data_IF_221134648818
#
_entry.id   IF_221134648818
#
_cell.length_a   1.000
_cell.length_b   1.000
_cell.length_c   1.000
_cell.angle_alpha   90.00
_cell.angle_beta   90.00
_cell.angle_gamma   90.00
#
_symmetry.space_group_name_H-M   'P 1'
#
loop_
_entity.id
_entity.type
_entity.pdbx_description
1 polymer ?
#
# COMPACT_ATOMS: atom_id res chain seq x y z
N UNK A 1 54.06 -19.22 -23.81
CA UNK A 1 52.93 -18.61 -24.22
C UNK A 1 51.76 -19.76 -25.01
N UNK A 2 51.93 -21.18 -24.60
CA UNK A 2 51.02 -22.35 -24.19
C UNK A 2 50.43 -22.12 -23.21
N UNK A 3 50.79 -21.22 -21.91
CA UNK A 3 49.68 -21.10 -20.80
C UNK A 3 48.73 -20.54 -20.91
N UNK A 4 48.77 -18.93 -21.93
CA UNK A 4 47.95 -18.20 -21.92
C UNK A 4 46.49 -18.82 -22.73
N UNK A 5 46.61 -19.44 -23.84
CA UNK A 5 45.81 -20.04 -24.60
C UNK A 5 44.42 -21.16 -24.05
N UNK A 6 45.08 -21.83 -23.21
CA UNK A 6 44.72 -22.34 -22.01
C UNK A 6 43.46 -21.95 -21.69
N UNK A 7 43.80 -20.50 -20.62
CA UNK A 7 43.28 -20.38 -19.63
C UNK A 7 42.36 -19.36 -20.48
N UNK A 8 41.96 -18.68 -21.81
CA UNK A 8 40.76 -17.97 -22.65
C UNK A 8 39.99 -19.17 -23.14
N UNK A 9 40.22 -20.68 -23.14
CA UNK A 9 39.69 -21.62 -23.74
C UNK A 9 38.88 -21.54 -22.39
N UNK A 10 39.16 -22.17 -21.44
CA UNK A 10 38.47 -22.10 -19.77
C UNK A 10 37.35 -21.25 -19.97
N UNK A 11 37.95 -20.18 -19.55
CA UNK A 11 36.69 -18.77 -19.45
C UNK A 11 35.76 -18.34 -20.37
N UNK A 12 36.07 -18.97 -21.95
CA UNK A 12 34.82 -19.17 -23.09
C UNK A 12 33.88 -20.33 -22.48
N UNK A 13 34.40 -21.82 -22.36
CA UNK A 13 33.58 -22.58 -22.01
C UNK A 13 32.82 -22.24 -20.67
N UNK A 14 33.70 -22.05 -19.61
CA UNK A 14 33.01 -21.46 -18.39
C UNK A 14 31.37 -20.31 -18.78
N UNK A 15 31.52 -19.69 -19.80
CA UNK A 15 30.23 -19.11 -20.39
C UNK A 15 29.40 -19.73 -21.27
N UNK A 16 29.16 -21.04 -21.21
CA UNK A 16 28.03 -21.08 -21.68
C UNK A 16 26.81 -20.82 -20.85
N UNK A 17 25.78 -19.80 -22.37
CA UNK A 17 24.45 -19.45 -21.73
C UNK A 17 23.66 -20.62 -20.84
N UNK A 18 23.38 -20.33 -19.50
CA UNK A 18 22.34 -20.96 -18.59
C UNK A 18 20.99 -20.96 -19.83
N UNK A 19 20.59 -21.92 -20.16
CA UNK A 19 19.38 -22.44 -21.25
C UNK A 19 18.47 -22.55 -19.81
N UNK A 20 17.79 -21.50 -20.00
CA UNK A 20 16.78 -21.46 -18.64
C UNK A 20 15.36 -22.59 -19.32
N UNK A 21 15.48 -23.29 -18.48
CA UNK A 21 14.06 -24.06 -18.53
C UNK A 21 12.89 -23.62 -18.70
N UNK A 22 11.46 -23.96 -19.80
CA UNK A 22 9.95 -23.46 -19.33
C UNK A 22 9.81 -23.21 -18.37
N UNK A 23 10.17 -24.00 -17.30
CA UNK A 23 9.96 -23.95 -16.12
C UNK A 23 10.46 -22.27 -15.35
N UNK A 24 11.59 -21.96 -15.46
CA UNK A 24 11.92 -20.62 -14.98
C UNK A 24 11.29 -19.63 -16.37
N UNK A 25 11.15 -19.64 -17.57
CA UNK A 25 10.49 -18.69 -18.25
C UNK A 25 9.01 -18.39 -17.50
N UNK A 26 8.40 -19.72 -17.53
CA UNK A 26 7.22 -19.43 -17.02
C UNK A 26 6.89 -18.53 -16.06
N UNK A 27 8.33 -18.70 -14.92
CA UNK A 27 8.16 -18.17 -13.62
C UNK A 27 8.96 -16.66 -13.33
N UNK A 28 9.11 -16.63 -14.58
CA UNK A 28 10.14 -15.15 -15.05
C UNK A 28 8.85 -14.22 -15.62
N UNK A 29 7.64 -14.75 -16.77
CA UNK A 29 6.38 -14.42 -17.12
C UNK A 29 5.27 -14.20 -15.93
N UNK A 30 5.51 -15.30 -15.34
CA UNK A 30 4.73 -14.97 -13.84
C UNK A 30 4.93 -14.08 -12.92
N UNK A 31 6.24 -14.32 -12.93
CA UNK A 31 6.91 -12.43 -12.29
C UNK A 31 6.62 -10.86 -12.89
N UNK A 32 6.37 -11.37 -14.08
CA UNK A 32 6.45 -9.82 -15.26
C UNK A 32 4.86 -9.48 -14.74
N UNK A 33 4.49 -10.39 -15.10
CA UNK A 33 2.82 -10.29 -14.81
C UNK A 33 1.94 -9.96 -13.46
N UNK A 34 2.87 -10.12 -12.43
CA UNK A 34 2.15 -10.09 -11.02
C UNK A 34 2.82 -8.88 -10.39
N UNK A 35 3.91 -8.15 -11.14
CA UNK A 35 4.68 -6.95 -11.02
C UNK A 35 3.64 -5.84 -11.75
N UNK A 36 3.26 -6.12 -13.02
CA UNK A 36 2.33 -5.21 -13.84
C UNK A 36 1.30 -5.28 -12.87
N UNK A 37 0.78 -5.83 -12.71
CA UNK A 37 -0.97 -6.08 -12.38
C UNK A 37 -0.75 -5.70 -10.74
N UNK A 38 0.02 -5.73 -9.88
CA UNK A 38 0.47 -5.21 -8.90
C UNK A 38 0.38 -3.35 -8.63
N UNK A 39 1.17 -3.17 -10.02
CA UNK A 39 1.35 -1.84 -10.35
C UNK A 39 -0.12 -1.56 -10.49
N UNK A 40 -1.15 -1.77 -11.64
CA UNK A 40 -2.19 -1.00 -12.34
C UNK A 40 -3.12 -1.26 -10.69
N UNK A 41 -3.12 -2.40 -9.85
CA UNK A 41 -4.18 -2.27 -8.65
C UNK A 41 -3.86 -1.81 -7.83
N UNK A 42 -1.78 -1.05 -7.71
CA UNK A 42 -1.59 0.25 -6.89
C UNK A 42 -2.04 1.48 -7.04
N UNK A 43 -2.35 1.35 -8.20
CA UNK A 43 -2.81 2.83 -9.15
C UNK A 43 -3.77 3.61 -8.62
N UNK A 44 -4.67 2.41 -8.25
CA UNK A 44 -6.38 2.55 -8.40
C UNK A 44 -6.96 3.78 -7.07
N UNK A 45 -7.66 4.79 -7.40
CA UNK A 45 -7.95 5.65 -6.64
C UNK A 45 -8.12 5.18 -5.29
N UNK A 46 -7.46 5.76 -4.55
CA UNK A 46 -7.77 4.94 -3.26
C UNK A 46 -7.08 3.82 -2.29
N UNK A 47 -6.45 3.38 -3.63
CA UNK A 47 -5.11 2.05 -3.16
C UNK A 47 -4.00 2.42 -2.24
N UNK A 48 -3.22 2.01 -1.43
CA UNK A 48 -2.52 2.29 -0.76
C UNK A 48 -1.42 0.94 -0.73
N UNK A 49 -1.30 -0.14 -1.20
CA UNK A 49 -0.99 -1.25 -1.38
C UNK A 49 -1.53 -2.16 -2.24
N UNK A 50 -0.86 -3.05 -3.54
CA UNK A 50 -1.08 -4.18 -3.81
C UNK A 50 -0.51 -5.37 -3.77
N UNK A 51 -0.35 -6.82 -3.73
CA UNK A 51 -0.01 -7.17 -3.93
C UNK A 51 -0.53 -8.48 -4.35
N UNK A 52 -0.27 -8.82 -5.39
CA UNK A 52 -0.77 -10.26 -6.48
C UNK A 52 0.64 -11.23 -6.51
N UNK A 53 -0.53 -12.28 -6.57
CA UNK A 53 0.48 -13.78 -6.89
C UNK A 53 -0.21 -15.10 -7.70
N UNK A 54 0.96 -14.99 -8.76
CA UNK A 54 0.14 -15.81 -10.27
C UNK A 54 0.73 -16.83 -9.72
N UNK A 55 0.38 -18.10 -10.29
CA UNK A 55 0.92 -19.16 -10.24
C UNK A 55 0.08 -20.13 -11.58
N UNK A 56 1.13 -20.19 -12.47
CA UNK A 56 0.65 -20.54 -14.08
C UNK A 56 1.32 -21.94 -13.97
N UNK A 57 1.16 -23.23 -13.81
CA UNK A 57 1.56 -24.26 -14.12
C UNK A 57 2.24 -25.07 -15.11
N UNK A 58 3.86 -25.13 -15.35
CA UNK A 58 4.29 -25.35 -16.73
C UNK A 58 3.60 -26.53 -17.40
N UNK A 59 2.92 -27.00 -18.20
CA UNK A 59 2.28 -28.47 -18.95
C UNK A 59 3.84 -28.80 -19.49
N UNK A 60 3.46 -29.98 -18.88
CA UNK A 60 4.58 -31.08 -20.03
C UNK A 60 3.83 -31.87 -21.18
N UNK A 61 4.62 -31.38 -22.26
CA UNK A 61 3.42 -31.69 -23.45
C UNK A 61 3.44 -33.50 -23.89
N UNK A 62 5.19 -34.19 -23.04
CA UNK A 62 4.74 -35.71 -22.71
C UNK A 62 4.16 -36.16 -21.44
N UNK A 63 3.56 -35.58 -20.28
CA UNK A 63 2.72 -36.17 -19.32
C UNK A 63 1.85 -36.63 -20.08
N UNK A 64 1.12 -37.43 -19.12
CA UNK A 64 -0.05 -38.18 -18.95
C UNK A 64 -0.70 -37.55 -17.74
N UNK A 65 0.45 -36.78 -17.19
CA UNK A 65 -0.63 -36.64 -15.88
C UNK A 65 -1.90 -35.16 -15.70
N UNK A 66 -3.29 -34.90 -15.94
CA UNK A 66 -3.78 -33.66 -15.54
C UNK A 66 -2.62 -32.77 -14.74
N UNK A 67 -2.66 -31.44 -15.55
CA UNK A 67 -1.98 -30.35 -15.54
C UNK A 67 -2.49 -29.73 -13.78
N UNK A 68 -1.66 -29.28 -12.81
CA UNK A 68 -2.52 -28.19 -11.77
C UNK A 68 -3.27 -27.26 -12.17
N UNK A 69 -4.35 -26.97 -11.19
CA UNK A 69 -4.98 -26.03 -11.69
C UNK A 69 -3.79 -24.52 -11.48
N UNK A 70 -4.16 -23.71 -12.63
CA UNK A 70 -3.67 -22.31 -12.43
C UNK A 70 -4.09 -21.95 -11.09
N UNK A 71 -3.69 -20.56 -10.10
CA UNK A 71 -4.39 -19.69 -8.77
C UNK A 71 -3.59 -18.73 -8.87
N UNK A 72 -4.62 -18.05 -8.56
CA UNK A 72 -4.15 -16.24 -8.44
C UNK A 72 -4.89 -15.67 -7.21
N UNK A 73 -3.83 -15.29 -6.43
CA UNK A 73 -3.68 -14.36 -4.79
C UNK A 73 -4.04 -12.97 -5.18
N UNK A 74 -4.72 -11.96 -4.71
CA UNK A 74 -4.36 -10.75 -4.67
C UNK A 74 -4.97 -10.18 -3.42
N UNK A 75 -4.24 -9.22 -2.85
CA UNK A 75 -4.27 -8.22 -1.84
C UNK A 75 -4.44 -7.23 -2.24
N UNK A 76 -5.68 -5.95 -2.37
CA UNK A 76 -5.55 -4.98 -2.21
C UNK A 76 -5.86 -4.14 -0.80
N UNK A 77 -4.99 -3.07 -0.55
CA UNK A 77 -5.36 -2.18 0.59
C UNK A 77 -5.10 -0.90 0.48
N UNK A 78 -7.12 -0.73 0.50
CA UNK A 78 -7.94 0.51 0.77
C UNK A 78 -7.85 1.62 1.62
N UNK A 79 -8.15 2.96 1.20
CA UNK A 79 -8.30 3.94 2.58
C UNK A 79 -9.54 3.56 2.88
N UNK A 80 -10.18 4.07 4.23
CA UNK A 80 -10.95 4.17 5.02
C UNK A 80 -12.30 5.01 4.41
N UNK A 81 -11.96 5.68 3.33
CA UNK A 81 -13.13 6.50 2.34
C UNK A 81 -13.29 5.72 1.17
N UNK A 82 -12.99 4.72 0.60
CA UNK A 82 -12.48 4.08 -0.61
C UNK A 82 -13.94 3.15 -0.26
N UNK A 83 -14.62 3.04 -1.80
CA UNK A 83 -15.54 2.14 -2.01
C UNK A 83 -14.76 0.79 -2.70
N UNK A 84 -15.11 -0.39 -0.93
CA UNK A 84 -14.44 -1.12 -1.45
C UNK A 84 -15.12 -2.16 -2.46
N UNK A 85 -16.36 -2.39 -2.78
CA UNK A 85 -16.84 -3.02 -3.32
C UNK A 85 -16.62 -2.53 -5.24
N UNK A 86 -16.49 -1.34 -5.81
CA UNK A 86 -15.93 -0.66 -6.65
C UNK A 86 -14.68 -1.15 -6.83
N UNK A 87 -13.27 -1.49 -6.06
CA UNK A 87 -12.23 -2.08 -5.83
C UNK A 87 -12.32 -3.43 -6.54
N UNK A 88 -13.42 -3.69 -5.61
CA UNK A 88 -13.12 -5.29 -5.70
C UNK A 88 -13.78 -5.79 -7.02
N UNK A 89 -14.43 -4.93 -8.00
CA UNK A 89 -15.34 -5.43 -9.12
C UNK A 89 -13.69 -4.52 -10.41
N UNK A 90 -13.44 -3.76 -9.84
CA UNK A 90 -11.83 -3.58 -10.81
C UNK A 90 -11.58 -4.74 -10.82
N UNK A 91 -10.42 -5.25 -9.36
CA UNK A 91 -9.52 -5.90 -9.29
C UNK A 91 -9.99 -7.36 -9.79
N UNK A 92 -11.33 -7.69 -10.15
CA UNK A 92 -11.70 -8.71 -10.12
C UNK A 92 -11.73 -8.89 -12.13
N UNK A 93 -11.84 -7.84 -12.63
CA UNK A 93 -11.65 -7.26 -13.97
C UNK A 93 -10.31 -7.16 -14.65
N UNK A 94 -9.64 -6.40 -14.17
CA UNK A 94 -7.95 -6.62 -14.23
C UNK A 94 -7.42 -7.46 -14.19
N UNK A 95 -7.92 -8.70 -13.07
CA UNK A 95 -7.09 -10.13 -12.92
C UNK A 95 -7.91 -11.00 -14.25
N UNK A 96 -8.64 -10.88 -14.46
CA UNK A 96 -9.10 -11.82 -15.73
C UNK A 96 -8.77 -11.25 -17.32
N UNK A 97 -8.40 -10.15 -17.25
CA UNK A 97 -8.33 -9.67 -18.41
C UNK A 97 -6.51 -9.85 -18.34
N UNK A 98 -5.46 -9.56 -17.28
CA UNK A 98 -4.27 -10.25 -17.12
C UNK A 98 -4.27 -12.18 -17.25
N UNK A 99 -5.11 -12.87 -16.47
CA UNK A 99 -4.81 -14.20 -16.24
C UNK A 99 -6.51 -14.46 -16.54
N UNK A 100 -6.82 -14.68 -17.98
CA UNK A 100 -7.90 -15.34 -18.31
C UNK A 100 -8.42 -16.93 -18.32
N UNK A 101 -6.98 -17.28 -17.69
CA UNK A 101 -7.07 -19.25 -17.56
C UNK A 101 -7.37 -19.35 -16.14
N UNK A 102 -7.70 -18.28 -15.23
CA UNK A 102 -8.02 -18.60 -13.91
C UNK A 102 -9.68 -18.22 -13.30
N UNK A 103 -10.42 -18.95 -13.33
CA UNK A 103 -11.53 -19.05 -13.38
C UNK A 103 -12.20 -18.56 -12.34
N UNK A 104 -11.53 -18.73 -11.05
CA UNK A 104 -12.04 -17.77 -9.45
C UNK A 104 -10.72 -17.19 -8.78
N UNK A 105 -10.34 -16.13 -8.99
CA UNK A 105 -8.82 -15.68 -8.36
C UNK A 105 -9.52 -15.24 -6.73
N UNK A 106 -8.15 -15.40 -5.53
CA UNK A 106 -8.63 -14.94 -4.43
C UNK A 106 -8.76 -13.68 -4.62
N UNK A 107 -9.49 -12.97 -4.74
CA UNK A 107 -9.28 -11.48 -4.00
C UNK A 107 -9.81 -10.99 -2.76
N UNK A 108 -8.78 -10.30 -1.96
CA UNK A 108 -8.97 -9.38 -0.94
C UNK A 108 -8.82 -8.57 -0.99
N UNK A 109 -9.70 -7.56 -0.41
CA UNK A 109 -10.05 -5.96 -0.14
C UNK A 109 -10.06 -5.87 1.19
N UNK A 110 -8.73 -5.24 1.64
CA UNK A 110 -8.84 -4.99 3.46
C UNK A 110 -8.83 -3.19 3.24
N UNK A 111 -9.46 -2.71 4.16
CA UNK A 111 -9.31 -1.45 4.71
C UNK A 111 -8.34 -0.98 5.30
N UNK A 112 -6.83 -0.21 5.06
CA UNK A 112 -5.92 -0.11 5.46
C UNK A 112 -6.22 0.64 7.22
N UNK A 113 -5.35 0.63 7.73
CA UNK A 113 -5.28 1.80 9.06
C UNK A 113 -5.69 3.25 8.52
N UNK A 114 -6.47 3.90 10.01
CA UNK A 114 -6.54 5.55 9.23
C UNK A 114 -5.32 6.30 9.13
N UNK A 115 -4.63 6.68 7.99
CA UNK A 115 -3.41 7.47 8.43
C UNK A 115 -3.52 8.84 8.84
N UNK A 116 -3.29 8.72 10.04
CA UNK A 116 -3.38 10.28 10.73
C UNK A 116 -2.60 10.77 10.42
N UNK A 117 -3.09 11.69 9.33
CA UNK A 117 -2.64 13.30 8.63
C UNK A 117 -1.99 13.84 10.02
N UNK A 118 -0.85 14.51 10.13
CA UNK A 118 -0.16 15.26 10.88
C UNK A 118 0.16 16.67 10.77
N UNK A 119 -0.64 17.15 11.05
CA UNK A 119 -0.68 18.69 10.77
C UNK A 119 0.27 19.51 12.01
N UNK A 120 1.71 20.66 11.57
CA UNK A 120 1.99 21.16 12.42
C UNK A 120 1.38 22.54 12.99
N UNK A 121 1.11 22.27 14.69
CA UNK A 121 0.72 23.81 15.49
C UNK A 121 2.06 24.10 16.20
N UNK A 122 2.47 25.26 15.86
CA UNK A 122 4.14 25.64 16.36
C UNK A 122 4.82 24.34 16.73
N UNK A 123 5.80 24.12 17.45
CA UNK A 123 6.58 23.17 17.49
C UNK A 123 6.15 21.55 17.65
N UNK A 124 4.71 21.51 17.57
CA UNK A 124 3.66 20.18 17.95
C UNK A 124 3.45 19.90 16.47
N UNK A 125 3.68 18.22 16.47
CA UNK A 125 3.00 17.43 15.43
C UNK A 125 1.03 17.00 15.91
N UNK A 126 0.56 17.58 15.31
CA UNK A 126 -0.94 17.51 15.95
C UNK A 126 -1.80 16.16 14.65
N UNK A 127 -2.60 15.84 15.27
CA UNK A 127 -3.70 14.70 14.16
C UNK A 127 -4.18 16.10 13.40
N UNK A 128 -4.33 16.47 11.56
CA UNK A 128 -4.88 17.46 11.47
C UNK A 128 -6.68 17.44 11.50
N UNK A 129 -7.32 16.26 12.15
CA UNK A 129 -8.28 16.66 12.61
C UNK A 129 -9.01 17.07 13.92
N UNK A 130 -7.59 17.05 14.48
CA UNK A 130 -7.26 18.03 15.91
C UNK A 130 -7.34 19.19 15.91
N UNK A 131 -7.62 20.15 14.69
CA UNK A 131 -6.92 21.32 14.57
C UNK A 131 -8.39 22.53 15.56
N UNK A 132 -9.23 21.88 14.74
CA UNK A 132 -10.77 22.15 15.05
C UNK A 132 -11.33 22.29 16.32
N UNK A 133 -11.21 21.24 17.16
CA UNK A 133 -11.61 20.90 18.78
C UNK A 133 -10.05 21.58 19.48
N UNK A 134 -9.12 21.77 19.36
CA UNK A 134 -8.02 22.50 19.50
C UNK A 134 -8.25 23.93 19.75
N UNK A 135 -8.86 24.80 18.49
CA UNK A 135 -8.92 25.89 18.66
C UNK A 135 -10.15 26.72 19.45
N UNK A 136 -11.33 25.59 19.49
CA UNK A 136 -12.58 25.72 20.39
C UNK A 136 -12.46 25.80 21.76
N UNK A 137 -11.23 24.35 22.30
CA UNK A 137 -10.83 24.47 23.60
C UNK A 137 -10.25 25.53 24.03
N UNK A 138 -9.01 26.26 23.42
CA UNK A 138 -8.57 27.16 23.18
C UNK A 138 -9.05 28.80 23.38
N UNK A 139 -10.37 28.90 22.86
CA UNK A 139 -10.85 29.89 22.49
C UNK A 139 -11.66 30.10 24.01
N UNK A 140 -12.68 28.95 24.47
CA UNK A 140 -12.92 28.45 25.77
C UNK A 140 -12.20 28.97 26.86
N UNK A 141 -11.34 28.58 26.95
CA UNK A 141 -10.02 28.80 27.79
C UNK A 141 -9.99 30.48 28.22
N UNK A 142 -9.54 30.97 26.91
CA UNK A 142 -9.40 32.82 26.81
C UNK A 142 -10.49 33.38 27.82
N UNK A 143 -11.87 33.00 27.20
CA UNK A 143 -13.07 33.29 27.89
C UNK A 143 -13.35 33.27 29.07
N UNK A 144 -12.71 31.92 29.90
CA UNK A 144 -13.12 31.25 31.30
C UNK A 144 -11.57 32.35 31.64
N UNK A 145 -10.26 32.59 31.47
CA UNK A 145 -9.96 33.43 32.10
C UNK A 145 -9.78 34.86 32.12
N UNK A 146 -10.60 35.66 30.49
CA UNK A 146 -10.94 36.83 30.65
C UNK A 146 -12.16 37.10 31.73
N UNK A 147 -13.17 35.83 31.69
CA UNK A 147 -13.97 36.50 32.66
C UNK A 147 -14.25 35.99 34.15
N UNK A 148 -13.03 35.47 34.59
CA UNK A 148 -12.41 35.86 35.58
C UNK A 148 -11.18 36.41 36.26
N UNK A 149 -10.76 37.32 35.45
CA UNK A 149 -9.99 38.47 35.61
C UNK A 149 -11.00 39.66 35.46
N UNK A 150 -12.16 40.12 35.14
CA UNK A 150 -13.09 40.95 34.93
C UNK A 150 -13.73 40.88 36.13
N UNK A 151 -13.92 39.85 37.09
CA UNK A 151 -14.78 39.21 38.15
C UNK A 151 -13.68 39.84 39.36
N UNK A 152 -12.57 39.43 38.83
CA UNK A 152 -11.88 39.99 39.91
C UNK A 152 -11.59 41.46 39.97
N UNK A 153 -11.55 42.31 39.28
CA UNK A 153 -10.91 43.31 38.62
C UNK A 153 -12.64 44.17 39.29
N UNK A 154 -13.94 43.66 38.94
CA UNK A 154 -15.08 44.17 39.65
C UNK A 154 -15.60 44.07 40.96
N UNK A 155 -15.03 43.13 41.51
CA UNK A 155 -14.62 42.59 43.46
C UNK A 155 -13.85 43.90 43.98
N UNK A 156 -12.65 44.04 43.11
CA UNK A 156 -11.47 44.89 43.90
C UNK A 156 -12.00 46.33 43.75
N UNK A 157 -12.92 46.70 42.45
CA UNK A 157 -13.66 48.52 42.15
C UNK A 157 -14.25 48.08 43.08
N UNK A 158 -15.44 47.35 43.51
CA UNK A 158 -16.37 47.07 44.70
C UNK A 158 -15.74 47.80 45.87
N UNK A 159 -15.11 47.12 46.68
CA UNK A 159 -14.28 47.26 47.96
C UNK A 159 -13.76 48.65 48.09
N UNK A 160 -12.64 49.02 46.90
CA UNK A 160 -12.18 50.06 47.23
C UNK A 160 -13.28 51.52 47.57
N UNK A 161 -14.38 51.42 46.79
CA UNK A 161 -15.56 52.36 46.93
C UNK A 161 -16.59 52.57 48.41
N UNK A 162 -16.05 51.07 49.22
CA UNK A 162 -16.23 51.47 50.18
C UNK A 162 -15.61 52.16 51.51
N UNK A 163 -14.25 52.13 51.21
CA UNK A 163 -13.62 53.04 51.97
C UNK A 163 -12.91 54.74 51.55
#
# INVERSE_FOLDING_TARGET
MMQVAMLVVVLHAACAPTVEGPAQQQRGLDREDETRLAAQLAALPGATTAKVTLHRPTRDPLSTLPASAPTAAVLVVIDASTDRARVLATARTLVRATAPEIPEPTIVVEVGAPRIELTRVGPFAVAAASRGPLRATLAIAFVIIAGLALAIAWRYRRGNSAQ
#
